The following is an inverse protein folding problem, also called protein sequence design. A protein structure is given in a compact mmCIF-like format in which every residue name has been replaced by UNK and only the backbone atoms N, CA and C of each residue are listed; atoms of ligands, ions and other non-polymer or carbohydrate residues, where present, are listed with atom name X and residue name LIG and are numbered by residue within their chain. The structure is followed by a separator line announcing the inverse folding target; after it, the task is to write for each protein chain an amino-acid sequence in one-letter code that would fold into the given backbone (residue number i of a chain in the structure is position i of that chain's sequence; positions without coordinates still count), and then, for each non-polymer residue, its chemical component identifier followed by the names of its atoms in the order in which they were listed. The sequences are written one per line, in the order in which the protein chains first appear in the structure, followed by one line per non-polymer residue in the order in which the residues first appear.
data_IF_104620209853
#
_entry.id   IF_104620209853
#
_cell.length_a   1.000
_cell.length_b   1.000
_cell.length_c   1.000
_cell.angle_alpha   90.00
_cell.angle_beta   90.00
_cell.angle_gamma   90.00
#
_symmetry.space_group_name_H-M   'P 1'
#
loop_
_entity.id
_entity.type
_entity.pdbx_description
1 polymer ?
#
# COMPACT_ATOMS: atom_id res chain seq x y z
N UNK A 1 -8.83 -7.82 -1.47
CA UNK A 1 -7.38 -7.23 -1.26
C UNK A 1 -7.18 -6.32 -0.35
N UNK A 2 -5.79 -6.17 0.36
CA UNK A 2 -5.41 -5.59 1.23
C UNK A 2 -3.84 -4.88 0.91
N UNK A 3 -3.69 -4.13 0.67
CA UNK A 3 -2.50 -3.22 0.23
C UNK A 3 -2.06 -2.07 1.11
N UNK A 4 -0.68 -2.12 0.81
CA UNK A 4 -0.05 -0.99 1.88
C UNK A 4 1.27 -0.12 1.14
N UNK A 5 1.05 0.79 1.05
CA UNK A 5 1.98 2.29 0.71
C UNK A 5 3.81 1.52 1.24
N UNK A 6 4.57 1.95 -0.27
CA UNK A 6 5.84 1.58 -0.16
C UNK A 6 6.80 2.67 0.89
N UNK A 7 7.95 2.11 0.58
CA UNK A 7 8.78 2.80 1.64
C UNK A 7 9.20 4.62 1.14
N UNK A 8 9.47 4.19 -0.21
CA UNK A 8 9.78 5.32 -1.04
C UNK A 8 8.85 6.48 -1.15
N UNK A 9 7.84 6.45 -1.54
CA UNK A 9 6.63 7.12 -1.50
C UNK A 9 5.95 7.71 0.18
N UNK A 10 6.15 7.10 0.62
CA UNK A 10 5.77 6.93 2.23
C UNK A 10 6.85 8.67 3.08
N UNK A 11 6.55 9.68 3.51
CA UNK A 11 7.44 10.36 4.56
C UNK A 11 7.47 9.51 5.83
N UNK A 12 6.78 8.80 6.31
CA UNK A 12 7.13 7.69 7.83
C UNK A 12 6.79 6.60 6.93
N UNK A 13 7.13 5.16 7.14
CA UNK A 13 6.57 4.22 6.61
C UNK A 13 6.92 3.57 8.12
N UNK A 14 5.68 3.87 8.52
CA UNK A 14 5.45 3.16 10.11
C UNK A 14 4.42 1.87 10.14
N UNK A 15 3.06 2.49 10.20
CA UNK A 15 1.93 1.86 9.46
C UNK A 15 2.24 1.19 8.63
N UNK A 16 2.10 1.46 7.47
CA UNK A 16 2.62 0.43 6.07
C UNK A 16 3.39 -0.28 6.33
N UNK A 17 4.71 -0.26 6.77
CA UNK A 17 5.46 -1.28 7.30
C UNK A 17 5.15 -2.17 8.34
N UNK A 18 4.32 -1.70 9.36
CA UNK A 18 4.17 -3.11 10.24
C UNK A 18 3.22 -3.91 9.73
N UNK A 19 2.17 -3.42 8.63
CA UNK A 19 1.16 -4.23 8.29
C UNK A 19 2.08 -5.41 7.03
N UNK A 20 2.91 -5.06 6.48
CA UNK A 20 4.00 -5.83 5.34
C UNK A 20 4.80 -6.59 6.30
N UNK A 21 5.03 -6.55 7.09
CA UNK A 21 6.33 -7.23 8.42
C UNK A 21 5.15 -8.03 9.08
N UNK A 22 3.66 -7.77 9.07
CA UNK A 22 2.83 -8.84 9.37
C UNK A 22 2.52 -9.74 8.34
N UNK A 23 2.80 -9.75 7.43
CA UNK A 23 2.28 -10.80 5.99
C UNK A 23 1.29 -10.32 6.05
N UNK A 24 0.48 -9.14 6.39
CA UNK A 24 -1.01 -8.94 6.02
C UNK A 24 -1.11 -8.18 4.60
N UNK A 25 -0.38 -7.68 4.09
CA UNK A 25 -0.48 -6.91 2.63
C UNK A 25 -0.76 -7.78 1.53
N UNK A 26 -1.06 -7.82 0.98
CA UNK A 26 -1.58 -8.82 -0.86
C UNK A 26 -0.59 -8.11 -1.38
N UNK A 27 -0.09 -6.38 -1.54
CA UNK A 27 0.44 -5.99 -2.36
C UNK A 27 1.07 -4.47 -1.89
N UNK A 28 2.46 -4.47 -2.30
CA UNK A 28 2.65 -3.07 -2.11
C UNK A 28 2.84 -1.93 -2.86
N UNK A 29 2.57 -0.87 -2.67
CA UNK A 29 2.49 0.31 -3.93
C UNK A 29 2.80 1.61 -3.69
N UNK A 30 3.11 2.15 -5.02
CA UNK A 30 3.55 3.18 -4.50
C UNK A 30 2.53 4.50 -4.25
N UNK A 31 2.58 5.86 -3.41
CA UNK A 31 1.30 6.33 -3.32
C UNK A 31 0.67 6.71 -4.62
N UNK A 32 1.27 7.22 -5.69
CA UNK A 32 0.98 7.17 -6.74
C UNK A 32 -0.25 6.48 -7.87
N UNK A 33 0.22 4.96 -7.39
CA UNK A 33 -0.73 4.18 -7.93
C UNK A 33 -1.43 3.47 -7.28
N UNK A 34 -1.85 3.95 -6.20
CA UNK A 34 -3.14 4.17 -5.10
C UNK A 34 -4.36 4.42 -5.70
N UNK A 35 -3.81 5.65 -6.12
CA UNK A 35 -5.34 6.59 -6.64
C UNK A 35 -5.84 5.59 -7.71
N UNK A 36 -5.06 5.38 -8.70
CA UNK A 36 -5.72 4.23 -10.27
C UNK A 36 -6.00 3.42 -9.98
N UNK A 37 -5.61 2.46 -8.34
CA UNK A 37 -5.84 1.10 -8.41
C UNK A 37 -7.07 0.95 -7.77
N UNK A 38 -7.37 2.20 -6.79
CA UNK A 38 -8.80 2.49 -6.11
C UNK A 38 -9.91 2.38 -7.09
N UNK A 39 -9.41 3.25 -8.00
CA UNK A 39 -10.72 3.16 -9.61
C UNK A 39 -10.65 2.34 -10.48
N UNK A 40 -9.68 1.41 -10.32
CA UNK A 40 -9.81 0.20 -10.76
C UNK A 40 -10.26 -1.26 -10.15
N UNK A 41 -10.39 -1.34 -9.10
CA UNK A 41 -10.69 -2.28 -8.07
C UNK A 41 -11.77 -2.41 -7.13
N UNK A 42 -12.26 -1.00 -7.42
CA UNK A 42 -13.95 -1.11 -6.93
C UNK A 42 -14.98 -1.05 -7.83
N UNK A 43 -14.54 -1.71 -9.22
CA UNK A 43 -15.76 -2.66 -9.54
C UNK A 43 -16.40 -3.89 -9.34
#
# INVERSE_FOLDING_TARGET
VIWSQDEKSSVIYGMPMAVAKAGLSDEILALEEIGARLVEGVS
#
